data_IF_042901173514
#
_entry.id   IF_042901173514
#
_cell.length_a   1.000
_cell.length_b   1.000
_cell.length_c   1.000
_cell.angle_alpha   90.00
_cell.angle_beta   90.00
_cell.angle_gamma   90.00
#
_symmetry.space_group_name_H-M   'P 1'
#
loop_
_entity.id
_entity.type
_entity.pdbx_description
1 polymer ?
#
# COMPACT_ATOMS: atom_id res chain seq x y z
N UNK A 1 -31.77 29.37 -18.02
CA UNK A 1 -32.92 28.79 -18.77
C UNK A 1 -34.06 29.32 -18.80
N UNK A 2 -35.09 29.61 -18.41
CA UNK A 2 -36.32 30.32 -18.91
C UNK A 2 -36.02 32.01 -19.21
N UNK A 3 -35.38 32.93 -18.55
CA UNK A 3 -34.99 33.83 -18.97
C UNK A 3 -34.46 34.13 -20.33
N UNK A 4 -33.68 33.28 -20.84
CA UNK A 4 -32.84 32.96 -22.06
C UNK A 4 -34.25 32.49 -23.26
N UNK A 5 -35.13 31.91 -22.62
CA UNK A 5 -35.78 31.23 -24.09
C UNK A 5 -37.14 32.41 -24.20
N UNK A 6 -37.29 33.38 -23.04
CA UNK A 6 -38.42 34.12 -23.04
C UNK A 6 -37.55 35.72 -23.50
N UNK A 7 -36.87 35.68 -23.89
CA UNK A 7 -35.91 37.06 -24.32
C UNK A 7 -36.08 38.30 -23.24
N UNK A 8 -36.36 37.60 -21.80
CA UNK A 8 -36.56 39.04 -20.35
C UNK A 8 -35.23 39.82 -20.78
N UNK A 9 -35.61 41.06 -20.23
CA UNK A 9 -34.77 42.21 -19.79
C UNK A 9 -34.77 42.14 -18.94
N UNK A 10 -33.57 42.66 -18.12
CA UNK A 10 -33.13 42.81 -16.78
C UNK A 10 -34.59 42.57 -15.78
N UNK A 11 -35.19 43.96 -15.93
CA UNK A 11 -36.88 44.62 -14.91
C UNK A 11 -37.23 43.20 -15.08
N UNK A 12 -37.83 42.26 -16.17
CA UNK A 12 -38.55 41.56 -16.57
C UNK A 12 -37.88 40.30 -15.57
N UNK A 13 -37.04 39.69 -15.48
CA UNK A 13 -36.22 39.05 -14.41
C UNK A 13 -36.20 39.06 -12.94
N UNK A 14 -35.80 40.74 -12.66
CA UNK A 14 -36.26 41.07 -11.34
C UNK A 14 -37.80 40.89 -10.93
N UNK A 15 -38.67 41.21 -11.50
CA UNK A 15 -40.02 40.94 -11.43
C UNK A 15 -40.24 39.55 -11.12
N UNK A 16 -39.67 38.57 -12.41
CA UNK A 16 -40.59 37.35 -12.62
C UNK A 16 -39.59 36.72 -11.19
N UNK A 17 -38.53 37.19 -11.04
CA UNK A 17 -37.62 36.66 -9.71
C UNK A 17 -38.55 36.23 -8.36
N UNK A 18 -39.04 38.13 -8.19
CA UNK A 18 -39.09 38.11 -6.83
C UNK A 18 -41.02 37.60 -6.73
N UNK A 19 -41.37 37.37 -7.61
CA UNK A 19 -43.14 36.93 -7.77
C UNK A 19 -42.49 35.28 -7.41
N UNK A 20 -41.28 34.81 -7.91
CA UNK A 20 -41.11 33.53 -7.77
C UNK A 20 -40.72 32.95 -6.65
N UNK A 21 -40.23 34.14 -5.59
CA UNK A 21 -39.91 33.82 -4.21
C UNK A 21 -40.74 33.31 -3.42
N UNK A 22 -40.62 31.67 -2.82
CA UNK A 22 -41.76 31.23 -1.94
C UNK A 22 -41.24 31.01 -0.46
N UNK A 23 -41.55 31.26 0.76
CA UNK A 23 -41.09 30.60 2.09
C UNK A 23 -40.01 31.64 2.67
N UNK A 24 -38.66 31.25 2.89
CA UNK A 24 -38.11 32.38 3.63
C UNK A 24 -37.22 32.96 2.74
N UNK A 25 -37.14 32.71 1.43
CA UNK A 25 -36.86 33.56 0.25
C UNK A 25 -37.59 34.72 -0.30
N UNK A 26 -38.96 34.94 0.49
CA UNK A 26 -39.77 36.03 0.14
C UNK A 26 -39.74 36.74 0.84
N UNK A 27 -39.05 36.05 1.96
CA UNK A 27 -38.53 37.19 3.26
C UNK A 27 -38.02 38.21 3.11
N UNK A 28 -36.96 37.73 2.31
CA UNK A 28 -35.75 38.67 1.71
C UNK A 28 -36.05 39.79 1.17
N UNK A 29 -37.32 40.23 0.46
CA UNK A 29 -38.10 40.97 -0.43
C UNK A 29 -38.53 42.09 0.77
N UNK A 30 -38.91 41.28 2.04
CA UNK A 30 -39.48 42.69 3.48
C UNK A 30 -38.43 43.47 3.65
N UNK A 31 -36.95 42.68 3.70
CA UNK A 31 -35.74 43.59 4.22
C UNK A 31 -34.97 44.62 3.10
N UNK A 32 -35.48 44.30 1.72
CA UNK A 32 -35.19 45.12 0.94
C UNK A 32 -35.86 46.64 0.41
N UNK A 33 -35.28 47.71 0.44
CA UNK A 33 -36.09 48.57 -0.08
C UNK A 33 -36.94 48.39 -1.61
N UNK A 34 -38.26 48.84 -1.55
CA UNK A 34 -39.22 49.01 -2.67
C UNK A 34 -38.43 49.12 -3.98
N UNK A 35 -37.52 50.33 -4.05
CA UNK A 35 -36.85 50.27 -5.46
C UNK A 35 -35.56 49.07 -6.14
N UNK A 36 -35.06 48.65 -5.10
CA UNK A 36 -34.05 47.37 -5.00
C UNK A 36 -34.71 45.98 -5.23
N UNK A 37 -35.91 46.25 -4.96
CA UNK A 37 -36.82 45.05 -5.50
C UNK A 37 -37.13 43.90 -6.60
N UNK A 38 -36.92 44.98 -7.58
CA UNK A 38 -37.09 45.27 -8.89
C UNK A 38 -35.99 44.85 -9.45
N UNK A 39 -34.88 45.11 -8.93
CA UNK A 39 -33.79 45.23 -9.76
C UNK A 39 -33.13 43.61 -9.31
N UNK A 40 -32.36 43.02 -10.88
CA UNK A 40 -32.52 41.62 -10.72
C UNK A 40 -31.27 41.27 -9.87
N UNK A 41 -30.38 42.01 -9.92
CA UNK A 41 -28.98 42.27 -9.46
C UNK A 41 -28.92 42.15 -8.34
N UNK A 42 -29.44 43.61 -7.54
CA UNK A 42 -29.78 43.28 -6.12
C UNK A 42 -30.07 42.61 -5.16
N UNK A 43 -31.62 41.97 -6.39
CA UNK A 43 -32.14 40.98 -5.35
C UNK A 43 -31.12 39.59 -5.00
N UNK A 44 -30.86 38.85 -6.61
CA UNK A 44 -29.29 37.84 -6.20
C UNK A 44 -28.81 38.32 -5.17
N UNK A 45 -28.17 39.65 -4.94
CA UNK A 45 -26.83 39.64 -4.39
C UNK A 45 -27.63 39.36 -2.81
N UNK A 46 -28.71 40.10 -2.42
CA UNK A 46 -29.44 39.66 -0.86
C UNK A 46 -29.87 38.53 -0.89
N UNK A 47 -30.07 37.88 -1.78
CA UNK A 47 -30.30 35.88 -1.53
C UNK A 47 -29.14 35.30 -1.53
N UNK A 48 -28.05 35.61 -1.79
CA UNK A 48 -26.76 35.41 -2.11
C UNK A 48 -25.77 35.65 -0.60
N UNK A 49 -26.58 36.72 0.11
CA UNK A 49 -25.91 37.09 1.32
C UNK A 49 -26.36 36.10 2.36
N UNK A 50 -27.99 36.31 2.23
CA UNK A 50 -28.64 35.51 3.27
C UNK A 50 -28.60 33.82 3.08
N UNK A 51 -28.42 33.01 1.96
CA UNK A 51 -28.55 31.82 1.86
C UNK A 51 -27.15 30.97 1.54
N UNK A 52 -25.94 31.95 1.09
CA UNK A 52 -25.07 31.46 0.87
C UNK A 52 -23.40 32.63 1.81
N UNK A 53 -23.92 33.12 2.59
CA UNK A 53 -22.97 33.68 3.86
C UNK A 53 -21.69 33.12 3.78
N UNK A 54 -20.58 34.05 3.57
CA UNK A 54 -19.02 33.92 3.55
C UNK A 54 -19.07 33.03 4.75
N UNK A 55 -19.33 32.76 5.91
CA UNK A 55 -19.26 31.93 6.64
C UNK A 55 -19.54 30.45 6.44
N UNK A 56 -20.27 29.98 5.86
CA UNK A 56 -20.40 28.78 5.41
C UNK A 56 -19.23 28.34 4.01
N UNK A 57 -18.69 29.16 3.13
CA UNK A 57 -17.49 28.59 2.26
C UNK A 57 -16.29 28.14 2.94
N UNK A 58 -16.12 29.17 4.33
CA UNK A 58 -14.78 28.44 5.18
C UNK A 58 -14.91 26.98 5.75
N UNK A 59 -16.22 26.54 6.15
CA UNK A 59 -17.19 24.90 6.33
C UNK A 59 -16.05 24.56 5.59
N UNK A 60 -16.77 25.01 4.07
CA UNK A 60 -16.50 24.16 3.05
C UNK A 60 -15.29 23.71 2.29
N UNK A 61 -14.23 24.89 2.99
CA UNK A 61 -13.18 24.61 2.34
C UNK A 61 -12.33 23.60 3.69
N UNK A 62 -12.81 23.64 4.51
CA UNK A 62 -12.29 22.82 6.28
C UNK A 62 -12.42 21.29 5.57
N UNK A 63 -13.44 20.73 5.06
CA UNK A 63 -14.39 20.05 4.58
C UNK A 63 -13.66 19.38 3.38
N UNK A 64 -13.45 20.34 2.59
CA UNK A 64 -12.60 20.09 1.71
C UNK A 64 -10.94 19.41 1.17
N UNK A 65 -10.45 20.40 2.60
CA UNK A 65 -9.11 19.52 3.39
C UNK A 65 -9.00 18.24 3.79
N UNK A 66 -10.09 18.47 4.64
CA UNK A 66 -10.20 17.34 5.50
C UNK A 66 -10.77 15.82 4.61
N UNK A 67 -11.49 15.77 3.53
CA UNK A 67 -11.82 14.89 2.86
C UNK A 67 -10.46 14.00 2.28
N UNK A 68 -11.35 12.82 2.73
CA UNK A 68 -10.24 11.70 2.38
C UNK A 68 -11.06 10.29 1.92
N UNK A 69 -11.01 10.09 1.27
CA UNK A 69 -11.78 8.43 0.90
C UNK A 69 -12.10 7.61 1.87
N UNK A 70 -13.67 6.92 1.83
CA UNK A 70 -14.33 6.12 2.43
C UNK A 70 -13.91 4.52 2.23
N UNK A 71 -13.69 3.86 2.84
CA UNK A 71 -13.27 2.36 3.24
C UNK A 71 -14.25 1.72 1.80
N UNK A 72 -15.14 2.44 1.76
CA UNK A 72 -16.59 1.46 0.70
C UNK A 72 -16.66 2.38 -0.36
N UNK A 73 -16.00 3.69 0.22
CA UNK A 73 -16.28 4.32 -1.63
C UNK A 73 -15.62 4.06 -2.85
N UNK A 74 -16.28 4.41 -4.34
CA UNK A 74 -15.51 4.44 -5.42
C UNK A 74 -15.01 5.65 -6.01
N UNK A 75 -13.47 5.51 -6.53
CA UNK A 75 -12.63 6.34 -7.23
C UNK A 75 -13.82 7.59 -7.64
N UNK A 76 -14.56 7.32 -8.55
CA UNK A 76 -15.54 8.02 -9.26
C UNK A 76 -16.41 8.74 -8.35
N UNK A 77 -16.68 8.01 -7.41
CA UNK A 77 -17.69 8.85 -6.22
C UNK A 77 -16.96 9.65 -5.08
N UNK A 78 -15.57 9.62 -4.85
CA UNK A 78 -14.75 10.10 -4.40
C UNK A 78 -14.60 11.44 -4.92
N UNK A 79 -14.46 11.45 -6.55
CA UNK A 79 -14.18 12.50 -7.42
C UNK A 79 -14.96 13.64 -7.47
N UNK A 80 -16.29 12.96 -7.97
CA UNK A 80 -17.83 14.16 -7.66
C UNK A 80 -17.77 14.98 -6.44
N UNK A 81 -17.60 14.02 -5.38
CA UNK A 81 -17.66 14.64 -3.95
C UNK A 81 -16.71 15.31 -3.67
N UNK A 82 -15.73 15.68 -4.43
CA UNK A 82 -14.51 16.45 -4.67
C UNK A 82 -14.47 18.06 -5.22
N UNK A 83 -14.92 16.84 -6.51
CA UNK A 83 -15.64 18.68 -7.23
C UNK A 83 -16.89 19.41 -6.62
N UNK A 84 -17.93 18.53 -5.64
CA UNK A 84 -19.31 19.61 -5.37
C UNK A 84 -18.32 20.26 -4.08
N UNK A 85 -17.44 19.68 -3.73
CA UNK A 85 -16.77 20.72 -2.34
C UNK A 85 -15.43 21.78 -2.99
N UNK A 86 -15.03 21.44 -4.36
CA UNK A 86 -14.62 22.79 -4.50
C UNK A 86 -15.52 23.85 -4.60
N UNK A 87 -16.29 23.55 -5.42
CA UNK A 87 -17.37 24.92 -6.06
C UNK A 87 -18.17 25.59 -4.91
N UNK A 88 -17.99 25.06 -3.77
CA UNK A 88 -18.58 25.18 -2.08
C UNK A 88 -17.63 26.10 -1.68
N UNK A 89 -16.44 25.07 -1.74
CA UNK A 89 -15.02 25.96 -0.99
C UNK A 89 -14.83 27.30 -1.73
N UNK A 90 -14.80 27.39 -2.97
CA UNK A 90 -14.10 28.50 -3.62
C UNK A 90 -15.31 29.04 -4.52
N UNK A 91 -16.26 29.67 -4.69
CA UNK A 91 -17.45 29.82 -5.34
C UNK A 91 -17.28 31.34 -6.24
N UNK A 92 -16.24 31.76 -5.73
CA UNK A 92 -15.48 33.15 -6.90
C UNK A 92 -14.49 32.43 -7.36
N UNK A 93 -13.48 31.59 -7.45
CA UNK A 93 -12.84 30.90 -7.74
C UNK A 93 -12.84 31.15 -9.63
N UNK A 94 -11.77 31.18 -10.37
CA UNK A 94 -11.70 30.42 -11.88
C UNK A 94 -11.99 28.91 -11.61
N UNK A 95 -12.60 28.24 -12.89
CA UNK A 95 -12.75 27.22 -12.85
C UNK A 95 -11.21 26.08 -12.75
N UNK A 96 -10.69 26.85 -13.33
CA UNK A 96 -9.44 26.13 -13.97
C UNK A 96 -8.93 26.01 -12.30
N UNK A 97 -8.48 26.96 -11.60
CA UNK A 97 -8.20 26.76 -10.38
C UNK A 97 -8.83 26.04 -9.46
N UNK A 98 -9.98 25.90 -9.36
CA UNK A 98 -11.22 24.58 -8.69
C UNK A 98 -10.89 23.05 -8.96
N UNK A 99 -10.76 23.14 -10.61
CA UNK A 99 -9.80 21.98 -11.33
C UNK A 99 -8.93 21.30 -10.30
N UNK A 100 -7.45 22.65 -10.69
CA UNK A 100 -6.42 22.07 -10.00
C UNK A 100 -6.23 22.38 -8.59
N UNK A 101 -6.75 22.68 -8.01
CA UNK A 101 -7.49 22.69 -6.12
C UNK A 101 -7.86 21.07 -6.34
N UNK A 102 -9.14 20.60 -6.84
CA UNK A 102 -9.89 19.88 -6.66
C UNK A 102 -9.01 18.23 -6.86
N UNK A 103 -8.16 18.70 -8.21
CA UNK A 103 -7.46 17.23 -8.36
C UNK A 103 -6.28 17.11 -7.65
N UNK A 104 -5.10 17.81 -7.15
CA UNK A 104 -4.70 17.89 -5.80
C UNK A 104 -5.24 17.59 -4.40
N UNK A 105 -6.46 17.69 -4.20
CA UNK A 105 -7.29 17.36 -3.25
C UNK A 105 -7.36 15.90 -3.24
N UNK A 106 -7.80 15.62 -4.96
CA UNK A 106 -8.14 14.30 -4.89
C UNK A 106 -7.19 13.23 -4.69
N UNK A 107 -5.61 13.61 -5.32
CA UNK A 107 -4.56 12.77 -5.20
C UNK A 107 -4.68 12.33 -3.27
N UNK A 108 -4.30 13.52 -2.89
CA UNK A 108 -4.18 13.64 -1.34
C UNK A 108 -4.99 12.58 -0.82
N UNK A 109 -6.17 12.96 -1.03
CA UNK A 109 -7.66 11.95 -0.78
C UNK A 109 -7.22 11.06 -0.92
N UNK A 110 -6.74 10.19 -1.53
CA UNK A 110 -6.47 8.73 -1.73
C UNK A 110 -5.47 7.19 -0.55
N UNK A 111 -6.20 6.60 -0.15
CA UNK A 111 -5.56 6.05 0.70
C UNK A 111 -4.42 5.33 0.50
N UNK A 112 -3.84 4.91 -0.51
CA UNK A 112 -3.19 4.04 -1.11
C UNK A 112 -1.67 4.75 -1.38
N UNK A 113 -0.67 4.92 -1.10
CA UNK A 113 0.05 5.59 -1.76
C UNK A 113 0.79 5.47 -2.56
N UNK A 114 1.48 3.99 -2.88
CA UNK A 114 1.79 3.66 -4.17
C UNK A 114 0.72 4.24 -5.23
N UNK A 115 -0.56 4.37 -5.27
CA UNK A 115 -1.48 4.55 -6.28
C UNK A 115 -1.42 6.35 -6.56
N UNK A 116 -0.93 6.82 -5.50
CA UNK A 116 -0.78 8.38 -4.93
C UNK A 116 0.71 9.06 -6.20
N UNK A 117 1.47 8.28 -5.90
CA UNK A 117 2.49 8.50 -6.24
C UNK A 117 3.05 8.42 -7.79
N UNK A 118 2.16 7.22 -8.31
CA UNK A 118 1.85 7.13 -9.75
C UNK A 118 1.54 7.72 -10.42
N UNK A 119 0.27 8.37 -9.57
CA UNK A 119 -0.87 9.70 -10.49
C UNK A 119 0.18 10.87 -10.29
N UNK A 120 0.57 11.40 -9.12
CA UNK A 120 2.01 12.48 -9.63
C UNK A 120 2.14 12.11 -10.63
N UNK A 121 3.20 11.22 -10.71
CA UNK A 121 4.65 10.75 -11.70
C UNK A 121 3.68 10.80 -13.22
N UNK A 122 2.30 10.66 -13.28
CA UNK A 122 1.43 10.86 -14.55
C UNK A 122 1.34 12.46 -14.67
N UNK A 123 1.17 13.16 -13.97
CA UNK A 123 1.22 14.81 -13.85
C UNK A 123 -0.59 14.93 -14.56
N UNK A 124 -1.38 14.17 -14.32
CA UNK A 124 -2.72 14.31 -14.87
C UNK A 124 -3.32 16.27 -14.80
N UNK A 125 -4.00 16.57 -16.14
CA UNK A 125 -4.15 17.96 -16.17
C UNK A 125 -5.08 18.23 -15.82
N UNK A 126 -6.14 17.52 -15.51
CA UNK A 126 -7.29 18.06 -14.51
C UNK A 126 -7.96 16.94 -13.60
N UNK A 127 -9.11 17.07 -12.88
CA UNK A 127 -9.87 16.06 -11.96
C UNK A 127 -10.36 15.10 -12.63
N UNK A 128 -10.65 15.06 -13.53
CA UNK A 128 -11.15 13.97 -14.14
C UNK A 128 -10.59 13.06 -14.50
N UNK A 129 -8.85 13.64 -15.28
CA UNK A 129 -7.64 12.21 -15.80
C UNK A 129 -7.24 12.10 -14.22
N UNK A 130 -7.60 12.91 -13.29
CA UNK A 130 -6.93 12.18 -12.27
C UNK A 130 -7.61 10.80 -11.66
N UNK A 131 -9.03 11.14 -12.21
CA UNK A 131 -9.76 9.69 -11.91
C UNK A 131 -10.02 8.76 -12.35
N UNK A 132 -10.10 8.81 -13.42
CA UNK A 132 -10.00 7.83 -14.64
C UNK A 132 -8.68 7.12 -14.65
N UNK A 133 -7.13 7.92 -14.26
CA UNK A 133 -6.17 6.81 -13.84
C UNK A 133 -6.12 6.18 -12.55
N UNK A 134 -6.72 6.60 -11.56
CA UNK A 134 -7.18 5.85 -10.35
C UNK A 134 -7.49 4.73 -10.86
N UNK A 135 -8.67 4.81 -11.54
CA UNK A 135 -9.55 4.03 -11.70
C UNK A 135 -8.84 2.85 -12.59
N UNK A 136 -8.17 3.55 -13.35
CA UNK A 136 -7.16 2.07 -14.24
C UNK A 136 -6.12 1.55 -13.60
N UNK A 137 -5.47 2.15 -12.70
CA UNK A 137 -4.35 1.85 -11.49
C UNK A 137 -5.29 0.66 -10.34
N UNK A 138 -6.58 0.65 -10.23
CA UNK A 138 -7.27 0.18 -9.35
C UNK A 138 -7.67 -1.34 -10.23
N UNK A 139 -7.94 -1.23 -11.40
CA UNK A 139 -8.41 -2.47 -12.31
C UNK A 139 -6.54 -3.20 -12.47
N UNK A 140 -5.67 -2.41 -12.96
CA UNK A 140 -4.19 -3.15 -12.71
C UNK A 140 -4.41 -4.08 -11.52
N UNK A 141 -4.32 -3.43 -10.38
CA UNK A 141 -3.74 -4.15 -9.17
C UNK A 141 -4.89 -5.16 -9.14
N UNK A 142 -6.25 -5.00 -9.24
CA UNK A 142 -7.16 -6.14 -9.14
C UNK A 142 -6.70 -7.01 -10.19
N UNK A 143 -6.46 -7.01 -11.07
CA UNK A 143 -5.57 -7.97 -12.25
C UNK A 143 -4.52 -8.98 -11.49
N UNK A 144 -3.40 -8.31 -11.05
CA UNK A 144 -2.41 -8.75 -10.74
C UNK A 144 -2.66 -9.23 -9.14
N UNK A 145 -3.23 -9.09 -8.30
CA UNK A 145 -3.79 -9.61 -7.35
C UNK A 145 -4.45 -10.93 -7.20
N UNK A 146 -5.32 -11.18 -8.03
CA UNK A 146 -5.83 -12.55 -8.73
C UNK A 146 -4.75 -13.64 -9.35
N UNK A 147 -3.85 -12.82 -9.95
CA UNK A 147 -2.91 -13.94 -10.09
C UNK A 147 -1.91 -14.34 -9.61
N UNK A 148 -1.61 -13.08 -7.82
CA UNK A 148 -0.72 -13.41 -7.37
C UNK A 148 -1.18 -14.64 -6.17
N UNK A 149 -2.54 -14.46 -5.90
CA UNK A 149 -3.33 -15.28 -5.03
C UNK A 149 -3.70 -17.59 -5.96
N UNK A 150 -3.75 -16.90 -7.38
CA UNK A 150 -4.26 -18.14 -8.09
C UNK A 150 -2.81 -18.95 -8.45
N UNK A 151 -1.76 -18.05 -8.10
CA UNK A 151 -0.25 -18.81 -8.07
C UNK A 151 0.15 -19.05 -6.91
N UNK A 152 0.01 -18.67 -5.83
CA UNK A 152 0.17 -19.27 -4.15
C UNK A 152 -0.02 -20.54 -4.34
N UNK A 153 -1.48 -21.07 -4.57
CA UNK A 153 -1.98 -22.46 -4.65
C UNK A 153 -0.99 -23.43 -5.42
N UNK A 154 -0.03 -23.05 -6.74
CA UNK A 154 0.80 -23.64 -7.50
C UNK A 154 2.16 -24.12 -7.01
N UNK A 155 2.48 -23.67 -5.62
CA UNK A 155 3.56 -23.98 -5.35
C UNK A 155 3.96 -25.01 -4.66
N UNK A 156 2.84 -26.37 -4.69
CA UNK A 156 3.30 -27.25 -4.11
C UNK A 156 2.78 -28.50 -4.03
N UNK A 157 3.32 -28.73 -5.39
CA UNK A 157 3.57 -30.54 -6.35
C UNK A 157 4.43 -30.12 -7.18
N UNK A 158 5.65 -30.82 -7.17
CA UNK A 158 6.60 -31.67 -7.69
C UNK A 158 7.73 -32.06 -6.35
N UNK A 159 7.34 -33.03 -5.94
CA UNK A 159 8.35 -34.32 -5.20
C UNK A 159 7.21 -35.80 -5.40
N UNK A 160 7.69 -36.33 -6.29
CA UNK A 160 6.97 -37.85 -6.79
C UNK A 160 7.05 -39.00 -5.85
N UNK A 161 6.78 -39.75 -5.83
CA UNK A 161 6.83 -41.17 -5.49
C UNK A 161 6.78 -41.63 -4.10
N UNK A 162 5.63 -41.99 -3.67
CA UNK A 162 5.38 -43.63 -3.74
C UNK A 162 4.61 -43.86 -2.35
N UNK A 163 2.98 -44.71 -2.51
CA UNK A 163 2.30 -45.60 -1.76
C UNK A 163 2.02 -45.69 -0.17
N UNK A 164 0.01 -44.90 -0.52
CA UNK A 164 -0.26 -45.64 0.33
C UNK A 164 -1.07 -44.89 1.62
N UNK A 165 -2.54 -44.98 1.40
CA UNK A 165 -3.59 -45.13 2.23
C UNK A 165 -3.81 -44.34 3.67
N UNK A 166 -4.86 -43.37 3.22
CA UNK A 166 -5.54 -42.62 4.76
C UNK A 166 -5.49 -43.46 5.93
N UNK A 167 -5.43 -42.46 6.84
CA UNK A 167 -6.58 -42.13 8.20
C UNK A 167 -6.21 -41.18 9.12
N UNK A 168 -6.90 -40.21 9.06
CA UNK A 168 -7.41 -38.98 9.82
C UNK A 168 -7.01 -39.47 11.37
N UNK A 169 -6.18 -38.75 12.26
CA UNK A 169 -6.18 -38.52 13.87
C UNK A 169 -5.92 -36.78 13.75
N UNK A 170 -6.34 -36.32 14.83
CA UNK A 170 -6.46 -35.14 14.98
C UNK A 170 -5.44 -35.53 16.54
N UNK A 171 -4.31 -34.18 16.58
CA UNK A 171 -3.77 -33.97 18.19
C UNK A 171 -2.89 -33.29 17.82
N UNK A 172 -2.09 -32.02 17.93
CA UNK A 172 -0.91 -31.45 18.73
C UNK A 172 0.02 -32.53 19.47
N UNK A 173 1.11 -32.82 18.18
CA UNK A 173 2.09 -33.40 19.15
C UNK A 173 3.25 -32.23 18.34
N UNK A 174 4.25 -31.70 19.34
CA UNK A 174 5.28 -30.82 19.61
C UNK A 174 6.77 -31.39 18.74
N UNK A 175 7.07 -30.49 18.04
CA UNK A 175 7.93 -30.85 17.13
C UNK A 175 9.25 -31.26 18.18
N UNK A 176 9.04 -30.99 19.59
CA UNK A 176 10.24 -31.28 20.39
C UNK A 176 10.29 -33.01 20.98
N UNK A 177 9.41 -33.94 20.41
CA UNK A 177 9.73 -35.22 20.56
C UNK A 177 10.69 -36.16 18.99
N UNK A 178 10.46 -35.51 18.26
CA UNK A 178 10.99 -36.03 17.07
C UNK A 178 12.67 -35.89 17.13
N UNK A 179 12.86 -34.43 17.93
CA UNK A 179 14.73 -33.93 18.00
C UNK A 179 14.75 -34.92 19.35
N UNK A 180 14.14 -35.48 20.20
CA UNK A 180 14.77 -36.46 21.29
C UNK A 180 15.18 -37.61 20.76
N UNK A 181 13.56 -38.20 19.89
CA UNK A 181 14.12 -39.96 19.21
C UNK A 181 15.37 -39.45 18.31
N UNK A 182 15.85 -38.78 17.61
CA UNK A 182 17.05 -38.28 17.16
C UNK A 182 18.46 -38.45 17.32
N UNK A 183 18.28 -37.29 18.44
CA UNK A 183 18.94 -37.23 19.22
C UNK A 183 19.75 -38.93 20.11
N UNK A 184 18.61 -39.59 20.72
CA UNK A 184 19.16 -40.49 21.45
C UNK A 184 19.50 -42.24 20.46
N UNK A 185 19.32 -41.62 19.00
CA UNK A 185 19.82 -42.38 17.77
C UNK A 185 21.12 -41.70 17.29
N UNK A 186 21.81 -40.74 17.71
CA UNK A 186 23.02 -40.06 17.26
C UNK A 186 23.84 -40.72 18.91
N UNK A 187 23.25 -40.69 19.87
CA UNK A 187 24.13 -41.07 21.10
C UNK A 187 24.81 -42.47 20.76
N UNK A 188 23.43 -43.36 20.59
CA UNK A 188 23.56 -44.87 19.80
C UNK A 188 24.80 -45.12 18.80
N UNK A 189 24.70 -44.35 18.25
CA UNK A 189 25.77 -44.54 16.72
C UNK A 189 27.30 -43.80 17.03
N UNK A 190 27.28 -42.82 17.88
CA UNK A 190 28.67 -42.23 18.57
C UNK A 190 29.16 -43.46 19.48
N UNK A 191 28.01 -44.40 20.00
CA UNK A 191 28.64 -45.39 21.38
C UNK A 191 28.98 -46.53 20.94
N UNK A 192 28.33 -46.64 19.40
CA UNK A 192 28.96 -47.63 18.82
C UNK A 192 30.42 -47.92 18.27
N UNK A 193 30.82 -46.56 17.26
CA UNK A 193 31.86 -45.76 16.97
C UNK A 193 33.00 -46.11 17.93
N UNK A 194 32.95 -45.13 19.33
CA UNK A 194 33.54 -45.87 20.37
C UNK A 194 34.14 -46.81 20.21
N UNK A 195 33.17 -47.46 20.61
CA UNK A 195 33.33 -49.51 20.61
C UNK A 195 34.02 -50.02 19.35
N UNK A 196 33.57 -49.27 18.71
CA UNK A 196 34.54 -50.33 17.19
C UNK A 196 35.75 -49.64 17.27
N UNK A 197 35.90 -48.72 17.70
CA UNK A 197 37.52 -47.98 17.17
C UNK A 197 38.18 -48.28 18.64
N UNK A 198 38.03 -48.89 20.08
CA UNK A 198 38.36 -49.64 20.98
C UNK A 198 38.97 -51.28 20.10
N UNK A 199 37.68 -51.52 19.59
CA UNK A 199 38.15 -53.10 18.93
C UNK A 199 39.55 -52.83 17.80
N UNK A 200 39.65 -52.05 17.51
CA UNK A 200 40.30 -51.74 16.42
C UNK A 200 41.82 -51.22 17.22
N UNK A 201 41.75 -50.81 18.00
CA UNK A 201 42.64 -50.39 18.71
C UNK A 201 43.35 -51.76 19.48
N UNK A 202 42.37 -52.76 19.72
CA UNK A 202 43.18 -54.07 20.47
C UNK A 202 43.54 -55.43 19.37
N UNK A 203 43.20 -55.15 17.82
CA UNK A 203 43.43 -55.90 16.97
C UNK A 203 45.10 -55.89 16.62
N UNK A 204 45.32 -54.40 16.71
CA UNK A 204 46.79 -53.76 16.29
C UNK A 204 47.74 -54.86 17.16
N UNK A 205 47.61 -55.58 18.20
CA UNK A 205 49.07 -55.98 18.66
C UNK A 205 48.68 -57.60 18.90
N UNK A 206 49.46 -58.29 18.50
CA UNK A 206 49.73 -59.55 17.99
C UNK A 206 50.44 -60.03 17.34
N UNK A 207 51.30 -60.00 16.99
CA UNK A 207 52.10 -61.28 15.58
C UNK A 207 53.42 -60.74 16.51
N UNK A 208 54.36 -61.87 17.20
CA UNK A 208 55.74 -62.65 17.04
C UNK A 208 56.03 -64.02 17.18
N UNK A 209 57.28 -64.23 17.55
CA UNK A 209 58.42 -63.77 16.91
C UNK A 209 59.78 -64.34 16.31
N UNK A 210 60.50 -64.03 15.47
CA UNK A 210 61.45 -64.74 14.79
C UNK A 210 62.76 -63.68 14.60
N UNK A 211 63.59 -64.21 15.30
CA UNK A 211 65.05 -63.45 15.11
C UNK A 211 65.86 -63.77 13.70
N UNK A 212 65.90 -62.59 12.94
CA UNK A 212 66.82 -62.88 12.19
C UNK A 212 67.72 -61.76 11.99
N UNK A 213 69.52 -61.37 12.39
CA UNK A 213 70.66 -60.98 12.80
C UNK A 213 70.66 -59.55 11.87
N UNK A 214 71.26 -58.50 12.08
CA UNK A 214 72.26 -57.68 11.92
C UNK A 214 72.14 -57.10 10.48
N UNK A 215 72.41 -55.65 10.30
CA UNK A 215 73.63 -54.64 9.74
C UNK A 215 72.89 -54.08 9.57
N UNK A 216 73.81 -53.15 9.71
CA UNK A 216 73.83 -51.76 9.51
C UNK A 216 74.06 -50.59 8.61
N UNK A 217 73.39 -49.52 7.47
CA UNK A 217 74.24 -48.35 7.43
C UNK A 217 73.29 -47.10 8.14
N UNK A 218 74.72 -46.29 8.30
CA UNK A 218 74.41 -45.03 8.91
C UNK A 218 74.04 -43.93 7.26
N UNK A 219 72.68 -43.40 7.46
CA UNK A 219 73.09 -41.93 7.04
C UNK A 219 72.83 -40.82 7.67
N UNK A 220 73.66 -40.09 8.07
CA UNK A 220 73.60 -38.42 8.39
C UNK A 220 72.73 -37.83 7.98
N UNK A 221 71.71 -37.08 8.30
CA UNK A 221 71.09 -35.84 7.51
C UNK A 221 70.75 -34.97 8.35
N UNK A 222 71.64 -33.66 8.54
CA UNK A 222 71.60 -32.84 9.69
C UNK A 222 69.91 -32.08 9.76
N UNK A 223 69.10 -31.60 11.08
CA UNK A 223 68.22 -30.58 11.70
C UNK A 223 68.91 -29.30 11.12
N UNK A 224 68.27 -28.37 10.03
CA UNK A 224 68.27 -26.79 10.44
C UNK A 224 67.14 -26.30 10.55
N UNK A 225 66.62 -25.65 11.38
CA UNK A 225 65.37 -24.70 11.49
C UNK A 225 66.43 -23.86 11.27
N UNK A 226 65.22 -22.62 10.36
CA UNK A 226 65.83 -21.52 9.92
C UNK A 226 64.42 -20.52 10.37
N UNK A 227 64.46 -20.16 11.19
CA UNK A 227 63.70 -18.67 11.63
C UNK A 227 64.10 -17.57 10.86
N UNK A 228 63.27 -17.25 10.27
CA UNK A 228 63.00 -15.52 9.64
C UNK A 228 61.72 -14.60 10.38
N UNK A 229 62.23 -14.52 10.92
CA UNK A 229 61.36 -12.53 11.34
C UNK A 229 61.69 -11.44 10.46
N UNK A 230 60.95 -10.61 10.21
CA UNK A 230 60.44 -9.12 10.06
C UNK A 230 61.31 -9.42 8.52
N UNK A 231 60.08 -7.91 7.45
CA UNK A 231 60.39 -6.71 7.23
C UNK A 231 59.20 -5.98 6.60
N UNK A 232 58.80 -5.21 7.02
CA UNK A 232 57.82 -3.62 6.99
C UNK A 232 58.29 -3.01 6.01
N UNK A 233 57.74 -2.31 4.72
CA UNK A 233 58.06 -1.26 4.41
C UNK A 233 58.17 -1.49 2.86
N UNK A 234 57.71 -1.14 1.96
CA UNK A 234 56.42 0.17 1.22
C UNK A 234 54.99 0.07 1.68
#
# INVERSE_FOLDING_TARGET
>A
MCALVNNWSENQKGLYLAVSLMGQAQAVLGDLPSEKRQNFSDLVSALEERFAPSSQTELYRVQFKERRQKASESLPELGQSIRRLSNLAYPTAPLDVRETLGKEQFIDALVDSEMRLRIKQSRPKGLNDAVRLAVELEAYNKAENKVREGRGYLRQTMNDDELGREEKITKSDSPTKDIASWMQTMEKSLSTLTTEMAKLKTSGTNEGPYMLKRDIPKVRGQIRVVTIVANLVI
#
